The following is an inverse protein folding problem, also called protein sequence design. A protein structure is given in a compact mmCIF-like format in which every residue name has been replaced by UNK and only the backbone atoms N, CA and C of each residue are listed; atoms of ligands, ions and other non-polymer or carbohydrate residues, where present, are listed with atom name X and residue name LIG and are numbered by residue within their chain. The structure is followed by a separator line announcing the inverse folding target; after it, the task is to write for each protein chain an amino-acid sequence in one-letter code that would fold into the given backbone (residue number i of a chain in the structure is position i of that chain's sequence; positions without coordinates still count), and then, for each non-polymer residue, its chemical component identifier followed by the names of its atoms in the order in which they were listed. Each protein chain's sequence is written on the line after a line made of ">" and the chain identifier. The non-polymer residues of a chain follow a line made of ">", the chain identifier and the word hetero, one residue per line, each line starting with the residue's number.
data_IF_201910013978
#
_entry.id   IF_201910013978
#
_cell.length_a   1.000
_cell.length_b   1.000
_cell.length_c   1.000
_cell.angle_alpha   90.00
_cell.angle_beta   90.00
_cell.angle_gamma   90.00
#
_symmetry.space_group_name_H-M   'P 1'
#
loop_
_entity.id
_entity.type
_entity.pdbx_description
1 polymer ?
#
# COMPACT_ATOMS: atom_id res chain seq x y z
N UNK A 1 -9.10 -5.58 -6.07
CA UNK A 1 -7.77 -4.46 -6.82
C UNK A 1 -6.79 -5.17 -6.83
N UNK A 2 -5.61 -5.27 -7.37
CA UNK A 2 -4.14 -5.27 -7.75
C UNK A 2 -3.66 -4.55 -8.15
N UNK A 3 -2.72 -3.88 -7.77
CA UNK A 3 -1.70 -3.04 -7.82
C UNK A 3 -0.14 -2.85 -7.60
N UNK A 4 0.54 -2.20 -8.04
CA UNK A 4 1.58 -1.88 -7.66
C UNK A 4 2.13 -0.40 -7.10
N UNK A 5 3.38 -0.21 -6.01
CA UNK A 5 3.76 1.05 -5.83
C UNK A 5 5.22 0.87 -5.61
N UNK A 6 5.72 1.21 -6.29
CA UNK A 6 7.22 1.04 -6.80
C UNK A 6 7.87 2.61 -6.56
N UNK A 7 9.13 2.28 -5.58
CA UNK A 7 10.69 3.28 -5.51
C UNK A 7 11.01 3.69 -6.79
N UNK A 8 11.36 4.78 -6.99
CA UNK A 8 12.40 5.12 -7.84
C UNK A 8 13.39 4.95 -7.94
N UNK A 9 13.95 4.63 -8.98
CA UNK A 9 15.44 3.84 -9.35
C UNK A 9 16.60 4.34 -8.28
N UNK A 10 16.96 5.46 -8.40
CA UNK A 10 17.39 6.05 -7.28
C UNK A 10 17.24 6.70 -5.98
N UNK A 11 15.77 6.85 -5.55
CA UNK A 11 15.20 7.27 -4.67
C UNK A 11 14.43 6.60 -3.66
N UNK A 12 14.38 6.13 -2.50
CA UNK A 12 13.56 5.42 -1.63
C UNK A 12 12.37 5.89 -1.38
N UNK A 13 11.13 5.03 -1.06
CA UNK A 13 9.84 5.78 -0.96
C UNK A 13 9.62 5.11 0.60
N UNK A 14 8.77 5.83 0.76
CA UNK A 14 8.05 5.42 2.30
C UNK A 14 5.98 5.37 2.01
N UNK A 15 6.21 4.15 2.45
CA UNK A 15 4.46 3.73 1.90
C UNK A 15 3.87 3.88 3.08
N UNK A 16 2.90 4.80 3.63
CA UNK A 16 1.98 4.72 4.66
C UNK A 16 1.01 4.11 4.61
N UNK A 17 0.12 2.95 5.15
CA UNK A 17 -1.27 2.90 4.86
C UNK A 17 -2.12 3.07 6.23
N UNK A 18 -3.45 3.66 5.86
CA UNK A 18 -4.13 4.11 6.51
C UNK A 18 -5.18 3.70 6.90
N UNK A 19 -5.87 3.82 7.75
CA UNK A 19 -6.12 4.66 9.04
C UNK A 19 -4.97 3.75 10.13
N UNK A 20 -4.36 2.65 9.56
CA UNK A 20 -3.84 1.98 10.56
C UNK A 20 -2.41 2.16 10.76
N UNK A 21 -1.95 3.50 10.26
CA UNK A 21 -0.67 4.21 10.52
C UNK A 21 0.61 3.31 9.97
N UNK A 22 0.11 2.11 9.25
CA UNK A 22 1.42 1.15 9.08
C UNK A 22 2.28 1.96 7.96
N UNK A 23 3.49 2.06 8.39
CA UNK A 23 4.67 2.26 7.38
C UNK A 23 5.71 0.94 6.91
N UNK A 24 5.99 1.34 5.49
CA UNK A 24 7.35 0.31 5.20
C UNK A 24 8.20 1.30 4.19
N UNK A 25 9.27 0.77 4.38
CA UNK A 25 10.32 2.40 3.55
C UNK A 25 10.64 1.06 2.73
N UNK A 26 10.73 1.62 1.34
CA UNK A 26 11.42 0.89 0.07
C UNK A 26 12.65 1.35 -0.41
N UNK A 27 13.72 0.74 -0.56
CA UNK A 27 14.69 1.08 -1.09
C UNK A 27 15.02 1.26 -2.53
N UNK A 28 15.65 2.05 -3.02
CA UNK A 28 16.01 2.39 -4.50
C UNK A 28 15.05 0.89 -5.45
N UNK A 29 14.40 1.31 -6.37
CA UNK A 29 14.06 -0.04 -7.36
C UNK A 29 13.10 -1.27 -6.71
N UNK A 30 12.77 -0.92 -4.90
CA UNK A 30 12.01 -2.15 -4.73
C UNK A 30 10.27 -1.61 -4.91
N UNK A 31 9.36 -2.67 -4.70
CA UNK A 31 8.24 -2.31 -4.87
C UNK A 31 7.31 -3.23 -3.96
N UNK A 32 6.52 -2.70 -3.48
CA UNK A 32 4.81 -3.78 -3.49
C UNK A 32 4.02 -3.90 -3.91
N UNK A 33 3.82 -4.99 -3.90
CA UNK A 33 2.51 -5.31 -4.81
C UNK A 33 1.27 -5.33 -3.19
N UNK A 34 0.20 -4.64 -4.34
CA UNK A 34 -1.21 -4.08 -2.91
C UNK A 34 -2.15 -4.78 -3.74
N UNK A 35 -2.99 -5.69 -3.09
CA UNK A 35 -4.38 -6.44 -3.52
C UNK A 35 -5.25 -5.23 -2.17
N UNK A 36 -5.93 -4.34 -2.80
CA UNK A 36 -7.27 -3.86 -1.76
C UNK A 36 -8.22 -4.85 -1.92
N UNK A 37 -9.50 -4.84 -1.14
CA UNK A 37 -10.48 -5.73 -1.35
C UNK A 37 -11.27 -4.73 -2.45
N UNK A 38 -12.15 -5.03 -3.16
CA UNK A 38 -13.39 -4.53 -3.37
C UNK A 38 -14.40 -3.88 -2.89
N UNK A 39 -14.70 -2.91 -2.43
CA UNK A 39 -15.99 -2.59 -1.89
C UNK A 39 -17.43 -2.99 -1.79
N UNK A 40 -18.31 -3.63 -1.75
CA UNK A 40 -19.47 -3.98 -2.06
C UNK A 40 -20.12 -2.19 -2.73
N UNK A 41 -21.35 -2.70 -3.10
CA UNK A 41 -21.95 -1.92 -4.03
C UNK A 41 -22.36 -0.68 -2.99
N UNK A 42 -21.51 1.09 -3.00
CA UNK A 42 -21.76 1.91 -2.00
C UNK A 42 -20.93 2.54 -1.40
N UNK A 43 -19.96 1.27 -0.87
CA UNK A 43 -19.27 0.79 0.19
C UNK A 43 -17.88 2.17 -0.73
N UNK A 44 -16.87 2.87 0.48
CA UNK A 44 -16.01 3.81 0.20
C UNK A 44 -14.59 3.02 -0.55
N UNK A 45 -14.37 3.69 -1.75
CA UNK A 45 -13.21 3.44 -2.35
C UNK A 45 -12.13 4.05 -1.25
N UNK A 46 -10.90 3.06 -1.19
CA UNK A 46 -9.51 3.61 -0.89
C UNK A 46 -9.52 4.83 -1.38
N UNK A 47 -8.15 6.00 -1.39
CA UNK A 47 -6.98 7.10 -1.99
C UNK A 47 -5.80 6.62 -1.85
N UNK A 48 -4.98 7.35 -2.82
CA UNK A 48 -3.88 7.45 -3.21
C UNK A 48 -3.78 8.97 -3.08
N UNK A 49 -2.21 9.28 -2.07
CA UNK A 49 -1.71 10.78 -1.83
C UNK A 49 -0.56 10.24 -1.86
N UNK A 50 -0.15 11.44 -3.25
CA UNK A 50 1.35 11.08 -3.01
C UNK A 50 1.97 12.86 -3.43
N UNK A 51 3.27 11.89 -2.19
CA UNK A 51 4.16 13.46 -1.74
C UNK A 51 5.69 12.69 -2.33
N UNK A 52 6.29 13.62 -2.36
CA UNK A 52 8.02 14.33 -2.69
C UNK A 52 8.31 12.30 -2.15
N UNK A 53 8.54 12.23 -1.35
CA UNK A 53 9.49 11.57 -0.38
C UNK A 53 8.58 10.03 0.21
N UNK A 54 7.09 10.05 -0.17
CA UNK A 54 5.89 9.23 0.67
C UNK A 54 5.27 9.10 -0.20
N UNK A 55 4.42 8.16 -0.12
CA UNK A 55 2.44 7.59 -0.85
C UNK A 55 2.43 6.87 0.41
N UNK A 56 0.83 7.46 0.17
CA UNK A 56 0.11 7.62 1.52
C UNK A 56 -1.53 6.96 0.61
N UNK A 57 -1.98 5.44 1.03
CA UNK A 57 -2.54 4.57 0.80
C UNK A 57 -3.54 4.00 2.00
N UNK A 58 -5.00 5.42 1.62
CA UNK A 58 -6.11 4.99 2.46
C UNK A 58 -6.68 3.26 2.48
N UNK A 59 -6.72 2.51 3.06
CA UNK A 59 -7.50 1.29 3.12
C UNK A 59 -9.67 1.44 2.31
N UNK A 60 -9.88 0.82 1.40
CA UNK A 60 -11.01 1.04 1.33
C UNK A 60 -12.57 0.14 2.47
N UNK A 61 -13.04 0.69 2.52
CA UNK A 61 -14.21 0.28 3.62
C UNK A 61 -14.33 -0.68 3.90
N UNK A 62 -14.23 -1.85 4.80
CA UNK A 62 -13.96 -3.34 5.38
C UNK A 62 -13.55 -4.36 4.76
N UNK A 63 -11.81 -3.72 4.54
CA UNK A 63 -10.79 -4.69 4.11
C UNK A 63 -9.42 -4.41 4.47
N UNK A 64 -8.82 -4.92 4.73
CA UNK A 64 -7.37 -4.81 5.14
C UNK A 64 -6.75 -5.48 3.92
N UNK A 65 -5.69 -4.31 3.35
CA UNK A 65 -4.90 -4.73 2.22
C UNK A 65 -4.09 -6.15 2.33
N UNK A 66 -3.78 -6.59 1.33
CA UNK A 66 -2.62 -7.83 1.12
C UNK A 66 -1.57 -7.30 0.58
N UNK A 67 -0.42 -7.65 1.14
CA UNK A 67 0.96 -6.83 0.22
C UNK A 67 1.68 -7.81 0.71
N UNK A 68 2.73 -7.71 -0.64
CA UNK A 68 3.74 -8.58 -1.19
C UNK A 68 5.06 -7.93 -1.20
N UNK A 69 6.43 -7.72 -1.00
CA UNK A 69 7.41 -7.27 -1.35
C UNK A 69 8.08 -7.78 -2.63
N UNK A 70 8.87 -6.67 -3.00
CA UNK A 70 9.46 -7.03 -4.56
C UNK A 70 10.05 -8.95 -4.37
N UNK A 71 10.28 -9.32 -3.57
CA UNK A 71 10.94 -10.64 -3.63
C UNK A 71 9.38 -12.05 -3.31
N UNK A 72 8.05 -11.60 -3.78
CA UNK A 72 6.66 -12.10 -3.49
C UNK A 72 6.66 -12.35 -2.35
N UNK A 73 7.20 -12.60 -1.38
CA UNK A 73 7.30 -12.85 0.41
C UNK A 73 5.91 -11.71 0.52
N UNK A 74 4.94 -12.36 1.33
CA UNK A 74 3.44 -11.73 2.28
C UNK A 74 4.02 -11.14 3.25
N UNK A 75 3.72 -9.89 3.17
CA UNK A 75 3.94 -9.06 4.52
C UNK A 75 2.79 -9.14 5.48
N UNK A 76 2.85 -9.11 6.76
CA UNK A 76 1.90 -9.14 7.44
C UNK A 76 1.28 -7.67 7.39
N UNK A 77 -0.13 -7.34 7.28
CA UNK A 77 -0.76 -6.22 7.51
C UNK A 77 -1.34 -6.49 8.54
N UNK A 78 -1.57 -5.77 10.00
CA UNK A 78 -2.13 -5.75 10.80
C UNK A 78 -4.04 -5.36 10.61
N UNK A 79 -4.72 -6.07 10.51
CA UNK A 79 -5.98 -6.03 10.69
C UNK A 79 -6.30 -5.74 12.03
N UNK A 80 -7.80 -5.35 12.28
CA UNK A 80 -8.49 -4.86 13.25
C UNK A 80 -9.07 -6.37 13.41
#
# INVERSE_FOLDING_TARGET
>A
MKFIVQAGPNTPLTVQFEPQGTEFELAPGDYLTVEWPVPGKGGLLGGVTHEPDRLTLSEPEGGTARLWNSRGKELPVFGY
#
